data_IF_151781808462
#
_entry.id   IF_151781808462
#
_cell.length_a   1.000
_cell.length_b   1.000
_cell.length_c   1.000
_cell.angle_alpha   90.00
_cell.angle_beta   90.00
_cell.angle_gamma   90.00
#
_symmetry.space_group_name_H-M   'P 1'
#
loop_
_entity.id
_entity.type
_entity.pdbx_description
1 polymer ?
#
# COMPACT_ATOMS: atom_id res chain seq x y z
N UNK A 1 16.79 14.46 8.59
CA UNK A 1 15.52 13.96 7.80
C UNK A 1 14.89 14.60 9.06
N UNK A 2 13.33 14.71 8.56
CA UNK A 2 12.44 15.52 9.57
C UNK A 2 11.58 14.15 9.91
N UNK A 3 11.60 14.07 11.34
CA UNK A 3 10.28 12.69 11.63
C UNK A 3 9.10 13.17 11.77
N UNK A 4 8.39 12.52 11.40
CA UNK A 4 6.74 12.71 11.11
C UNK A 4 6.29 12.29 12.18
N UNK A 5 4.62 12.57 12.49
CA UNK A 5 3.87 12.13 13.41
C UNK A 5 2.26 12.28 13.27
N UNK A 6 1.64 10.61 12.67
CA UNK A 6 0.25 10.70 11.96
C UNK A 6 -0.58 10.26 12.86
N UNK A 7 -1.49 10.54 13.14
CA UNK A 7 -2.87 9.87 14.00
C UNK A 7 -3.49 9.07 12.75
N UNK A 8 -3.87 7.61 12.97
CA UNK A 8 -4.63 6.94 12.43
C UNK A 8 -5.63 7.39 12.11
N UNK A 9 -5.56 6.99 10.97
CA UNK A 9 -7.15 7.70 9.86
C UNK A 9 -8.33 6.54 10.14
N UNK A 10 -8.52 5.50 10.88
CA UNK A 10 -9.44 4.96 11.42
C UNK A 10 -9.09 4.10 12.30
N UNK A 11 -10.16 4.01 13.27
CA UNK A 11 -10.42 3.24 14.71
C UNK A 11 -10.53 1.29 14.34
N UNK A 12 -9.85 1.07 15.21
CA UNK A 12 -8.93 -0.44 15.25
C UNK A 12 -7.99 -0.93 16.02
N UNK A 13 -7.37 -1.94 15.75
CA UNK A 13 -6.19 -2.19 16.59
C UNK A 13 -4.69 -1.99 15.48
N UNK A 14 -3.90 -1.01 16.52
CA UNK A 14 -3.07 -0.64 15.40
C UNK A 14 -1.94 -2.14 15.82
N UNK A 15 -1.23 -2.37 14.38
CA UNK A 15 -0.52 -3.51 14.23
C UNK A 15 0.98 -2.75 13.24
N UNK A 16 2.11 -3.71 13.40
CA UNK A 16 2.48 -3.47 12.64
C UNK A 16 2.94 -3.80 10.90
N UNK A 17 3.15 -3.19 10.15
CA UNK A 17 2.82 -3.94 8.85
C UNK A 17 3.63 -5.27 8.42
N UNK A 18 4.88 -5.61 9.26
CA UNK A 18 5.09 -6.84 9.48
C UNK A 18 3.66 -8.20 9.55
N UNK A 19 3.01 -7.37 10.17
CA UNK A 19 1.59 -8.32 10.66
C UNK A 19 0.80 -8.81 9.55
N UNK A 20 0.96 -8.19 8.29
CA UNK A 20 -0.25 -7.61 7.64
C UNK A 20 -0.01 -9.00 6.55
N UNK A 21 -0.66 -10.09 6.20
CA UNK A 21 -0.65 -11.13 5.39
C UNK A 21 -0.08 -10.92 4.12
N UNK A 22 -0.14 -9.89 3.08
CA UNK A 22 0.14 -9.12 2.23
C UNK A 22 1.31 -8.67 2.03
N UNK A 23 2.32 -9.89 1.90
CA UNK A 23 4.57 -9.21 1.81
C UNK A 23 4.32 -8.16 1.03
N UNK A 24 3.66 -7.71 0.39
CA UNK A 24 4.18 -6.34 -0.73
C UNK A 24 3.66 -5.34 0.42
N UNK A 25 3.17 -5.70 1.71
CA UNK A 25 2.75 -4.30 2.58
C UNK A 25 3.84 -4.72 3.53
N UNK A 26 3.71 -6.06 4.38
CA UNK A 26 4.73 -6.52 4.99
C UNK A 26 6.36 -6.18 4.94
N UNK A 27 6.58 -6.40 3.70
CA UNK A 27 8.00 -5.94 3.51
C UNK A 27 8.31 -4.65 3.49
N UNK A 28 7.59 -3.89 3.39
CA UNK A 28 7.65 -2.37 3.66
C UNK A 28 8.40 -1.53 2.13
N UNK A 29 7.97 -2.51 1.04
CA UNK A 29 8.50 -2.59 -0.13
C UNK A 29 7.42 -0.91 -0.72
N UNK A 30 6.53 -0.73 -0.48
CA UNK A 30 5.36 0.12 -0.83
C UNK A 30 6.03 1.52 0.04
N UNK A 31 6.68 1.47 0.99
CA UNK A 31 6.56 2.54 1.45
C UNK A 31 6.74 1.88 3.28
N UNK A 32 6.97 2.96 4.14
CA UNK A 32 6.69 2.68 6.35
C UNK A 32 5.37 3.13 6.32
N UNK A 33 4.81 2.19 7.47
CA UNK A 33 3.61 2.87 8.09
C UNK A 33 3.43 1.78 8.97
N UNK A 34 2.31 1.84 9.07
CA UNK A 34 1.38 0.82 10.16
C UNK A 34 0.53 0.34 9.88
N UNK A 35 -0.30 -0.94 10.27
CA UNK A 35 -1.98 -1.47 9.68
C UNK A 35 -2.71 -1.29 10.55
N UNK A 36 -4.14 -1.13 10.81
CA UNK A 36 -5.04 -1.53 11.06
C UNK A 36 -6.06 -2.88 11.04
N UNK A 37 -5.81 -3.39 12.23
CA UNK A 37 -6.29 -4.86 12.35
C UNK A 37 -8.34 -4.66 12.73
N UNK A 38 -8.80 -5.14 12.10
CA UNK A 38 -10.30 -4.89 12.97
C UNK A 38 -10.90 -3.70 12.75
N UNK A 39 -10.98 -3.38 11.78
CA UNK A 39 -11.21 -1.46 11.38
C UNK A 39 -12.88 -1.63 11.79
N UNK A 40 -13.27 -0.39 12.40
CA UNK A 40 -14.65 -0.20 12.23
C UNK A 40 -15.45 0.46 10.95
N UNK A 41 -14.75 0.40 10.05
CA UNK A 41 -15.39 0.69 8.49
C UNK A 41 -15.37 1.87 8.44
N UNK A 42 -14.85 2.96 8.99
CA UNK A 42 -15.11 4.38 8.62
C UNK A 42 -13.22 5.06 8.31
N UNK A 43 -12.78 5.83 7.42
CA UNK A 43 -11.66 6.17 6.81
C UNK A 43 -11.50 8.01 7.20
N UNK A 44 -10.89 8.45 7.60
CA UNK A 44 -10.96 9.69 7.55
C UNK A 44 -9.81 10.07 7.52
N UNK A 45 -9.59 11.63 6.95
CA UNK A 45 -8.22 11.76 6.88
C UNK A 45 -7.29 12.38 8.02
N UNK A 46 -5.84 11.46 7.70
CA UNK A 46 -5.07 11.62 8.95
C UNK A 46 -4.52 13.07 9.21
N UNK A 47 -4.59 13.87 7.89
CA UNK A 47 -3.73 15.21 7.68
C UNK A 47 -4.68 16.04 6.94
N UNK A 48 -4.48 17.32 6.64
CA UNK A 48 -4.90 18.42 5.73
C UNK A 48 -4.06 18.15 4.43
N UNK A 49 -4.77 18.21 3.11
CA UNK A 49 -4.07 17.82 2.15
C UNK A 49 -5.07 17.85 0.88
N UNK A 50 -4.47 17.07 -0.16
CA UNK A 50 -5.37 16.71 -1.37
C UNK A 50 -5.59 15.65 -1.81
N UNK A 51 -6.75 15.22 -2.21
CA UNK A 51 -6.84 13.15 -3.02
C UNK A 51 -6.00 13.29 -4.38
N UNK A 52 -4.89 12.79 -4.54
CA UNK A 52 -4.38 12.41 -5.46
C UNK A 52 -4.30 11.37 -6.24
N UNK A 53 -5.20 10.22 -5.63
CA UNK A 53 -5.79 9.06 -6.02
C UNK A 53 -6.95 8.56 -5.57
N UNK A 54 -8.01 8.26 -6.08
CA UNK A 54 -8.95 7.58 -5.70
C UNK A 54 -9.37 6.18 -6.48
N UNK A 55 -8.97 5.11 -6.18
CA UNK A 55 -9.40 4.00 -7.15
C UNK A 55 -10.63 3.54 -7.29
N UNK A 56 -10.94 3.11 -8.57
CA UNK A 56 -12.54 2.99 -9.18
C UNK A 56 -13.48 2.05 -7.74
N UNK A 57 -12.46 0.94 -7.70
CA UNK A 57 -13.19 0.07 -6.75
C UNK A 57 -13.43 0.18 -5.57
N UNK A 58 -12.93 1.71 -4.92
CA UNK A 58 -12.72 3.00 -3.23
C UNK A 58 -12.18 2.11 -2.51
N UNK A 59 -11.32 0.98 -2.74
CA UNK A 59 -10.63 0.05 -1.69
C UNK A 59 -8.96 0.62 -1.34
N UNK A 60 -8.84 1.52 -2.28
CA UNK A 60 -7.68 2.47 -2.33
C UNK A 60 -7.76 3.83 -1.90
N UNK A 61 -6.91 5.01 -1.03
CA UNK A 61 -6.86 6.44 -1.51
C UNK A 61 -5.66 7.23 -1.66
N UNK A 62 -5.26 7.64 -2.28
CA UNK A 62 -3.81 8.31 -1.42
C UNK A 62 -4.33 9.50 -1.50
N UNK A 63 -3.28 10.85 -0.26
CA UNK A 63 -3.80 12.21 -0.13
C UNK A 63 -2.52 12.10 -0.14
N UNK A 64 -1.91 13.32 -1.13
CA UNK A 64 -0.58 14.25 -0.64
C UNK A 64 -0.72 15.50 0.69
N UNK A 65 -0.23 15.89 1.74
CA UNK A 65 -0.58 16.16 2.50
C UNK A 65 0.17 17.72 2.28
N UNK A 66 -0.48 18.62 2.94
CA UNK A 66 0.24 20.02 3.08
C UNK A 66 1.26 20.04 3.09
N UNK A 67 2.01 19.30 4.09
CA UNK A 67 3.14 19.18 4.75
C UNK A 67 4.54 18.57 3.64
N UNK A 68 3.91 17.71 2.62
CA UNK A 68 4.92 17.15 1.81
C UNK A 68 4.56 15.74 1.77
N UNK A 69 3.53 15.20 3.13
CA UNK A 69 3.89 13.62 3.07
C UNK A 69 2.96 12.86 2.01
N UNK A 70 3.11 11.81 1.49
CA UNK A 70 2.67 11.22 0.59
C UNK A 70 2.18 10.22 0.99
N UNK A 71 0.93 9.90 1.31
CA UNK A 71 -0.04 8.85 2.27
C UNK A 71 -0.66 7.88 1.02
N UNK A 72 -0.91 6.63 1.54
CA UNK A 72 -1.22 5.37 1.33
C UNK A 72 -2.02 4.86 1.98
N UNK A 73 -3.74 4.56 2.19
CA UNK A 73 -4.63 3.59 3.06
C UNK A 73 -5.38 3.01 1.95
N UNK A 74 -4.67 1.66 2.19
CA UNK A 74 -5.21 0.48 1.29
C UNK A 74 -6.15 -0.53 1.84
N UNK A 75 -7.60 -0.65 2.13
CA UNK A 75 -7.95 -1.10 2.89
C UNK A 75 -8.79 -2.88 2.43
N UNK A 76 -8.26 -3.67 3.30
CA UNK A 76 -7.87 -4.77 3.60
C UNK A 76 -7.14 -5.28 2.38
N UNK A 77 -6.95 -6.57 2.23
CA UNK A 77 -6.15 -7.15 1.31
C UNK A 77 -6.74 -7.87 -0.18
N UNK A 78 -6.81 -7.63 -0.97
CA UNK A 78 -7.15 -8.25 -2.61
C UNK A 78 -8.69 -7.74 -2.48
N UNK A 79 -9.36 -6.63 -1.59
CA UNK A 79 -10.30 -6.03 -1.71
C UNK A 79 -10.65 -5.34 -3.00
N UNK A 80 -9.31 -4.89 -3.79
CA UNK A 80 -9.98 -4.65 -5.42
C UNK A 80 -11.01 -5.31 -6.58
N UNK A 81 -10.93 -6.74 -5.61
CA UNK A 81 -11.59 -7.90 -6.58
C UNK A 81 -13.37 -7.69 -6.31
N UNK A 82 -13.80 -6.54 -5.24
CA UNK A 82 -15.27 -6.55 -4.82
C UNK A 82 -15.40 -5.80 -5.58
N UNK A 83 -14.82 -4.70 -6.92
CA UNK A 83 -14.72 -3.74 -7.65
C UNK A 83 -16.19 -2.73 -7.06
N UNK A 84 -15.88 -2.20 -5.88
CA UNK A 84 -16.46 -1.50 -5.33
C UNK A 84 -17.40 -1.44 -4.40
N UNK A 85 -18.21 -3.16 -4.57
CA UNK A 85 -19.00 -3.19 -3.51
C UNK A 85 -18.62 -3.27 -2.02
N UNK A 86 -19.44 -2.98 -1.13
CA UNK A 86 -19.18 -2.66 0.29
C UNK A 86 -18.54 -1.25 0.68
N UNK A 87 -17.92 -0.28 -0.55
CA UNK A 87 -17.30 0.62 -0.22
C UNK A 87 -18.24 1.99 -0.57
N UNK A 88 -18.00 3.19 -0.20
CA UNK A 88 -18.41 4.29 -0.43
C UNK A 88 -17.61 5.62 -0.25
N UNK A 89 -17.32 6.22 -1.45
CA UNK A 89 -16.52 6.89 -0.95
C UNK A 89 -17.18 8.78 -0.95
N UNK A 90 -16.61 9.69 0.12
CA UNK A 90 -17.50 10.86 0.05
C UNK A 90 -16.41 12.29 -0.30
N UNK A 91 -15.14 11.39 -1.09
CA UNK A 91 -14.39 12.01 -1.74
C UNK A 91 -14.40 11.86 -3.03
N UNK A 92 -13.89 12.62 -3.99
CA UNK A 92 -13.13 12.17 -5.15
C UNK A 92 -11.54 12.79 -5.82
N UNK A 93 -11.08 12.03 -6.29
CA UNK A 93 -9.86 12.75 -7.14
C UNK A 93 -9.65 14.48 -7.19
N UNK A 94 -8.88 14.67 -6.46
CA UNK A 94 -8.49 16.13 -6.78
C UNK A 94 -9.20 16.97 -5.70
N UNK A 95 -9.98 16.20 -5.07
CA UNK A 95 -10.50 17.11 -3.82
C UNK A 95 -9.45 17.39 -2.74
N UNK A 96 -9.64 18.90 -2.16
CA UNK A 96 -8.81 18.90 -1.04
C UNK A 96 -9.64 18.49 0.46
N UNK A 97 -9.00 18.08 1.19
CA UNK A 97 -9.72 17.74 2.53
C UNK A 97 -8.63 18.08 3.63
N UNK A 98 -9.52 18.08 4.88
CA UNK A 98 -9.01 18.43 5.90
C UNK A 98 -8.92 17.47 7.18
N UNK A 99 -7.68 17.52 8.18
CA UNK A 99 -7.87 16.09 9.20
C UNK A 99 -9.45 16.16 9.79
N UNK A 100 -9.44 15.14 9.98
CA UNK A 100 -10.70 14.10 10.63
C UNK A 100 -11.82 14.51 9.28
N UNK A 101 -11.82 15.03 8.15
CA UNK A 101 -12.49 14.88 7.44
C UNK A 101 -13.26 12.98 7.04
N UNK A 102 -14.41 13.07 6.73
CA UNK A 102 -14.38 11.32 6.23
C UNK A 102 -13.85 10.56 4.59
N UNK A 103 -13.52 10.66 4.11
CA UNK A 103 -13.24 10.08 2.92
C UNK A 103 -14.09 8.77 2.49
N UNK A 104 -13.82 7.57 3.30
CA UNK A 104 -14.19 6.30 2.66
C UNK A 104 -14.89 5.38 3.83
N UNK A 105 -16.12 5.17 3.71
CA UNK A 105 -16.95 4.23 4.53
C UNK A 105 -16.94 3.11 3.85
N UNK A 106 -16.69 2.04 4.26
CA UNK A 106 -17.24 0.64 4.05
C UNK A 106 -18.03 -0.41 5.40
N UNK A 107 -18.21 -1.63 4.57
CA UNK A 107 -18.62 -2.71 5.57
C UNK A 107 -17.80 -3.94 5.90
N UNK A 108 -16.99 -3.61 7.14
CA UNK A 108 -16.40 -4.97 7.48
C UNK A 108 -16.34 -6.21 7.31
N UNK A 109 -17.50 -6.36 7.90
CA UNK A 109 -18.63 -7.97 7.69
C UNK A 109 -18.78 -8.57 7.11
N UNK A 110 -19.46 -7.64 5.59
CA UNK A 110 -20.10 -7.84 4.85
C UNK A 110 -18.67 -8.10 3.86
N UNK A 111 -17.62 -7.72 3.67
CA UNK A 111 -16.20 -8.19 3.54
C UNK A 111 -15.55 -9.42 3.51
N UNK A 112 -15.71 -8.89 5.26
CA UNK A 112 -15.39 -10.24 5.72
C UNK A 112 -16.17 -11.83 5.52
N UNK A 113 -17.50 -11.78 5.31
CA UNK A 113 -18.10 -12.83 4.50
C UNK A 113 -17.98 -13.00 2.47
N UNK A 114 -17.29 -12.18 2.30
CA UNK A 114 -17.21 -12.27 1.09
C UNK A 114 -15.69 -12.81 0.72
N UNK A 115 -14.81 -13.12 2.35
CA UNK A 115 -13.49 -14.35 2.47
C UNK A 115 -12.81 -13.06 2.10
N UNK A 116 -12.67 -11.66 2.06
CA UNK A 116 -11.40 -10.84 1.89
C UNK A 116 -11.15 -10.42 3.99
N UNK A 117 -10.10 -9.95 3.62
CA UNK A 117 -9.13 -9.54 5.18
C UNK A 117 -9.59 -7.92 5.01
N UNK A 118 -10.03 -7.31 6.19
CA UNK A 118 -9.98 -6.42 6.48
C UNK A 118 -9.01 -5.00 6.92
N UNK A 119 -7.84 -6.05 7.47
CA UNK A 119 -6.70 -5.35 7.91
C UNK A 119 -6.29 -4.26 6.73
N UNK A 120 -5.98 -3.11 7.36
CA UNK A 120 -5.87 -2.02 6.26
C UNK A 120 -4.93 -0.97 6.69
N UNK A 121 -3.62 -1.55 6.23
CA UNK A 121 -2.30 -0.81 5.48
C UNK A 121 -2.66 0.81 5.50
N UNK A 122 -1.82 1.64 6.29
CA UNK A 122 -1.41 3.05 6.25
C UNK A 122 -0.01 3.65 5.94
N UNK A 123 0.26 3.91 4.85
CA UNK A 123 1.66 4.16 3.97
C UNK A 123 1.81 5.44 3.96
N UNK A 124 3.20 6.04 4.37
CA UNK A 124 3.93 7.03 3.97
C UNK A 124 5.04 6.69 2.56
N UNK A 125 4.61 6.79 1.63
CA UNK A 125 4.85 5.99 0.56
C UNK A 125 6.38 6.94 -0.15
N UNK A 126 6.29 8.05 -0.18
CA UNK A 126 7.59 8.80 0.14
C UNK A 126 8.77 8.92 1.63
N UNK A 127 8.22 7.56 2.16
CA UNK A 127 9.46 7.60 3.42
C UNK A 127 10.81 7.76 3.55
N UNK A 128 11.39 7.86 2.14
CA UNK A 128 13.01 7.84 2.17
C UNK A 128 13.21 9.29 2.06
N UNK A 129 12.50 10.16 2.56
CA UNK A 129 12.10 11.86 2.57
C UNK A 129 12.27 12.15 4.18
N UNK A 130 11.58 11.26 5.09
CA UNK A 130 11.75 11.67 6.65
C UNK A 130 12.26 10.84 7.45
N UNK A 131 12.96 10.76 8.14
CA UNK A 131 13.73 10.33 9.71
C UNK A 131 12.38 9.20 10.22
N UNK A 132 12.18 9.55 11.36
CA UNK A 132 10.99 8.20 11.88
C UNK A 132 9.94 8.49 11.38
N UNK A 133 8.72 7.35 11.31
CA UNK A 133 7.58 7.67 11.03
C UNK A 133 6.55 7.14 12.05
N UNK A 134 5.69 8.00 13.06
CA UNK A 134 5.13 6.98 13.92
C UNK A 134 3.90 7.25 13.56
N UNK A 135 2.85 6.02 13.93
CA UNK A 135 1.29 6.30 14.07
C UNK A 135 0.89 6.45 15.30
N UNK A 136 -0.13 6.73 15.86
CA UNK A 136 -0.04 7.02 16.77
C UNK A 136 -2.24 6.28 16.57
N UNK A 137 -3.43 5.55 18.00
CA UNK A 137 -4.11 5.65 17.84
C UNK A 137 -4.66 5.23 18.89
N UNK A 138 -5.16 6.46 19.84
CA UNK A 138 -5.38 6.28 21.33
C UNK A 138 -4.01 6.74 22.19
N UNK A 139 -3.27 5.54 22.80
CA UNK A 139 -2.18 5.46 23.79
C UNK A 139 -1.38 4.31 22.78
N UNK A 140 -2.10 3.85 21.67
CA UNK A 140 -0.98 2.77 21.15
C UNK A 140 -0.36 3.76 20.45
N UNK A 141 0.94 3.53 19.57
CA UNK A 141 2.00 3.85 19.07
C UNK A 141 2.62 2.67 18.42
N UNK A 142 3.31 3.01 16.83
CA UNK A 142 3.73 2.21 16.02
C UNK A 142 4.95 3.04 15.26
N UNK A 143 6.26 2.70 15.79
CA UNK A 143 6.84 3.72 14.70
C UNK A 143 8.22 2.96 13.84
N UNK A 144 8.43 3.53 12.44
CA UNK A 144 8.89 2.78 11.39
C UNK A 144 9.48 3.52 11.50
N UNK A 145 11.14 3.15 11.12
CA UNK A 145 12.45 4.23 10.48
C UNK A 145 12.84 4.89 11.70
N UNK A 146 13.94 5.40 11.48
CA UNK A 146 15.35 5.66 12.36
C UNK A 146 16.32 4.64 12.41
N UNK A 147 16.93 4.50 12.56
CA UNK A 147 18.09 3.11 12.42
C UNK A 147 17.29 1.94 11.91
N UNK A 148 17.15 1.62 10.71
CA UNK A 148 16.89 0.12 10.45
C UNK A 148 18.47 -0.28 9.78
N UNK A 149 18.23 -1.56 11.01
CA UNK A 149 19.33 -2.28 10.64
C UNK A 149 19.67 -3.17 9.54
N UNK A 150 21.01 -2.69 10.00
CA UNK A 150 21.72 -2.49 7.82
C UNK A 150 21.50 -4.55 7.31
N UNK A 151 21.10 -5.46 8.52
CA UNK A 151 20.63 -6.86 8.00
C UNK A 151 19.33 -6.84 7.11
N UNK A 152 18.24 -5.79 7.17
CA UNK A 152 16.99 -5.25 6.69
C UNK A 152 17.43 -5.11 5.41
N UNK A 153 18.75 -4.15 4.96
CA UNK A 153 19.16 -4.39 3.42
C UNK A 153 19.35 -5.28 2.70
N UNK A 154 19.83 -6.22 2.94
CA UNK A 154 20.96 -7.36 2.82
C UNK A 154 19.31 -8.64 1.97
N UNK A 155 18.07 -8.78 2.00
CA UNK A 155 17.62 -9.88 1.50
C UNK A 155 16.62 -9.42 0.00
N UNK A 156 17.14 -7.54 0.05
CA UNK A 156 15.97 -7.25 -1.40
C UNK A 156 16.96 -7.33 -2.70
N UNK A 157 18.37 -7.72 -2.46
CA UNK A 157 19.01 -7.60 -4.07
C UNK A 157 18.03 -8.30 -4.89
N UNK A 158 17.20 -8.15 -5.90
CA UNK A 158 16.69 -8.48 -6.89
C UNK A 158 18.03 -8.86 -7.59
N UNK A 159 17.45 -10.35 -8.09
CA UNK A 159 18.46 -11.44 -9.04
C UNK A 159 19.24 -9.91 -10.03
N UNK A 160 20.60 -10.11 -9.76
CA UNK A 160 20.66 -9.35 -10.97
C UNK A 160 20.86 -10.35 -12.41
N UNK A 161 20.19 -10.43 -12.86
CA UNK A 161 20.09 -10.72 -15.07
C UNK A 161 21.27 -9.74 -15.33
N UNK A 162 22.65 -10.44 -15.85
CA UNK A 162 23.58 -10.25 -16.53
C UNK A 162 23.12 -9.64 -17.96
N UNK A 163 22.18 -10.10 -18.41
CA UNK A 163 21.70 -9.92 -20.23
C UNK A 163 20.58 -8.55 -19.84
N UNK A 164 20.57 -8.27 -18.62
CA UNK A 164 19.46 -6.86 -18.46
C UNK A 164 20.82 -5.31 -18.44
N UNK A 165 20.66 -4.31 -19.44
CA UNK A 165 21.33 -3.29 -19.24
C UNK A 165 21.46 -2.49 -17.97
N UNK A 166 22.38 -2.50 -17.61
CA UNK A 166 22.46 -1.89 -16.14
C UNK A 166 22.58 -0.03 -16.00
N UNK A 167 22.41 0.55 -17.24
CA UNK A 167 22.05 1.82 -17.46
C UNK A 167 20.40 2.08 -17.52
N UNK A 168 19.82 0.91 -18.17
CA UNK A 168 18.52 1.19 -18.23
C UNK A 168 17.57 2.17 -16.73
N UNK A 169 16.65 2.81 -16.64
CA UNK A 169 15.29 3.18 -15.31
C UNK A 169 15.65 1.83 -14.30
N UNK A 170 15.23 1.66 -12.98
CA UNK A 170 15.08 0.97 -12.11
C UNK A 170 14.01 0.56 -12.52
N UNK A 171 12.97 1.07 -12.93
CA UNK A 171 11.34 0.77 -13.09
C UNK A 171 11.00 -0.51 -14.58
N UNK A 172 11.99 0.22 -15.46
CA UNK A 172 12.28 -0.44 -16.77
C UNK A 172 13.51 -1.83 -16.68
N UNK A 173 14.60 -2.47 -16.08
CA UNK A 173 14.86 -3.55 -15.42
C UNK A 173 13.75 -3.99 -14.33
N UNK A 174 13.73 -3.77 -13.71
CA UNK A 174 12.32 -4.51 -13.44
C UNK A 174 10.97 -5.34 -13.82
N UNK A 175 11.01 -4.49 -14.48
CA UNK A 175 9.78 -5.11 -15.70
C UNK A 175 10.45 -6.26 -17.02
N UNK A 176 11.29 -5.99 -17.61
CA UNK A 176 12.29 -6.92 -18.00
C UNK A 176 13.16 -7.82 -17.12
N UNK A 177 12.78 -8.12 -15.91
CA UNK A 177 13.47 -9.17 -15.19
C UNK A 177 11.41 -9.88 -15.34
N UNK A 178 10.92 -9.82 -14.40
CA UNK A 178 9.35 -10.02 -14.30
C UNK A 178 9.19 -10.71 -15.41
N UNK A 179 9.32 -10.27 -16.92
CA UNK A 179 8.99 -10.55 -17.78
C UNK A 179 9.72 -11.46 -18.65
N UNK A 180 10.56 -11.70 -17.78
CA UNK A 180 11.40 -12.45 -18.37
C UNK A 180 11.16 -14.09 -17.71
N UNK A 181 11.16 -13.93 -16.27
CA UNK A 181 10.60 -14.75 -15.64
C UNK A 181 9.57 -15.46 -15.43
N UNK A 182 8.26 -14.72 -16.18
CA UNK A 182 7.21 -15.30 -16.66
C UNK A 182 7.10 -15.64 -18.32
N UNK A 183 8.43 -15.82 -18.68
CA UNK A 183 8.37 -16.64 -20.01
C UNK A 183 8.26 -16.22 -21.08
N UNK A 184 8.10 -14.33 -20.61
CA UNK A 184 7.61 -13.29 -22.00
C UNK A 184 6.45 -13.62 -22.73
N UNK A 185 5.90 -12.76 -23.80
CA UNK A 185 4.86 -12.47 -24.24
C UNK A 185 4.05 -13.54 -24.58
N UNK A 186 4.68 -14.89 -24.77
CA UNK A 186 4.11 -16.12 -25.36
C UNK A 186 3.49 -16.88 -24.19
N UNK A 187 3.91 -16.66 -22.74
CA UNK A 187 3.65 -17.35 -21.32
C UNK A 187 2.32 -16.13 -20.62
N UNK A 188 2.11 -14.88 -21.28
CA UNK A 188 1.60 -13.90 -20.31
C UNK A 188 0.24 -13.99 -21.22
N UNK A 189 -0.58 -14.66 -20.62
CA UNK A 189 -2.54 -14.43 -20.97
C UNK A 189 -3.14 -13.11 -20.75
N UNK A 190 -2.70 -12.53 -19.42
CA UNK A 190 -3.06 -11.23 -19.11
C UNK A 190 -2.08 -10.76 -18.00
N UNK A 191 -2.19 -9.58 -18.13
CA UNK A 191 -2.00 -9.00 -16.70
C UNK A 191 -2.83 -7.51 -16.13
N UNK A 192 -3.15 -7.81 -15.03
CA UNK A 192 -4.10 -6.97 -14.28
C UNK A 192 -2.64 -6.09 -13.04
N UNK A 193 -3.26 -5.14 -12.78
CA UNK A 193 -2.76 -4.59 -11.64
C UNK A 193 -3.45 -3.68 -10.15
N UNK A 194 -2.69 -3.62 -9.62
CA UNK A 194 -3.64 -2.60 -8.56
C UNK A 194 -2.62 -2.02 -8.20
N UNK A 195 -2.37 -0.52 -7.00
CA UNK A 195 -1.37 -0.12 -6.41
C UNK A 195 -0.56 -1.11 -5.99
N UNK A 196 -0.24 -1.74 -5.37
CA UNK A 196 0.59 -3.03 -4.51
C UNK A 196 0.96 -4.46 -5.37
N UNK A 197 -0.11 -4.66 -6.70
CA UNK A 197 0.46 -6.16 -7.26
C UNK A 197 0.30 -5.76 -8.54
N UNK A 198 1.60 -6.15 -9.57
CA UNK A 198 1.14 -6.98 -10.75
C UNK A 198 0.65 -8.43 -10.69
N UNK A 199 -0.56 -8.79 -11.40
CA UNK A 199 -1.40 -10.50 -11.81
C UNK A 199 -0.94 -10.19 -13.04
N UNK A 200 -0.20 -11.99 -13.17
CA UNK A 200 0.10 -12.42 -14.26
C UNK A 200 -1.00 -13.54 -14.66
N UNK A 201 -1.30 -14.07 -15.77
CA UNK A 201 -1.94 -14.93 -15.65
C UNK A 201 -1.41 -15.31 -17.17
N UNK A 202 -0.51 -17.04 -16.46
CA UNK A 202 0.12 -17.29 -17.51
C UNK A 202 -0.31 -18.52 -18.04
N UNK A 203 0.09 -18.95 -18.74
CA UNK A 203 0.00 -20.33 -19.98
C UNK A 203 0.27 -21.45 -19.29
N UNK A 204 1.51 -21.11 -18.59
CA UNK A 204 2.49 -22.56 -18.60
C UNK A 204 3.54 -21.62 -16.79
N UNK A 205 3.02 -22.46 -15.43
CA UNK A 205 3.22 -22.35 -14.43
C UNK A 205 4.56 -23.11 -14.39
N UNK A 206 5.30 -23.61 -14.93
CA UNK A 206 6.27 -24.51 -14.59
C UNK A 206 7.67 -23.64 -15.04
N UNK A 207 7.19 -22.58 -15.26
CA UNK A 207 8.31 -21.19 -15.85
C UNK A 207 8.36 -20.59 -14.79
N UNK A 208 7.75 -20.47 -13.50
CA UNK A 208 7.51 -19.18 -12.20
C UNK A 208 7.81 -19.60 -10.99
#
# INVERSE_FOLDING_TARGET
MQDIRLDSPLKGRLIPLSEVTDPAFASGAMGRGAAIAEPEGRVVSPVDGEVTVLFGSKHAIGIHSADGIDLLIHVGVDTVKLEGKHFTAHVAQGDTVKRGQLLLEFDPEAIRAEGYETTTPVLVTNAADYGKITFTLGDAEISSGGDVPEEAKAEAKAPVDDDIDPNLPKEERVAKLIWKYVGGAGNVRSAEHCATRLRLIVNDKSII
#
